data_IF_741704120116
#
_entry.id   IF_741704120116
#
_cell.length_a   1.000
_cell.length_b   1.000
_cell.length_c   1.000
_cell.angle_alpha   90.00
_cell.angle_beta   90.00
_cell.angle_gamma   90.00
#
_symmetry.space_group_name_H-M   'P 1'
#
loop_
_entity.id
_entity.type
_entity.pdbx_description
1 polymer ?
#
# COMPACT_ATOMS: atom_id res chain seq x y z
N UNK A 1 24.24 17.76 19.86
CA UNK A 1 23.56 17.53 18.79
C UNK A 1 22.95 16.07 19.68
N UNK A 2 21.40 16.35 19.66
CA UNK A 2 20.55 15.08 19.78
C UNK A 2 20.92 14.11 18.58
N UNK A 3 21.09 12.83 19.44
CA UNK A 3 21.49 11.69 17.88
C UNK A 3 19.87 11.42 17.54
N UNK A 4 19.39 11.15 16.52
CA UNK A 4 18.48 10.30 16.05
C UNK A 4 18.31 9.20 15.48
N UNK A 5 17.35 8.16 16.39
CA UNK A 5 17.35 7.09 16.55
C UNK A 5 16.43 6.71 15.40
N UNK A 6 16.78 5.55 13.75
CA UNK A 6 15.30 5.57 13.33
C UNK A 6 15.01 3.97 13.14
N UNK A 7 13.83 3.50 13.15
CA UNK A 7 13.38 1.84 13.35
C UNK A 7 12.91 1.30 12.36
N UNK A 8 13.13 1.20 11.52
CA UNK A 8 12.35 0.02 10.26
C UNK A 8 11.69 -0.44 10.81
N UNK A 9 10.20 -0.87 10.38
CA UNK A 9 9.45 -1.57 10.93
C UNK A 9 8.38 -1.85 9.61
N UNK A 10 8.35 -3.73 9.64
CA UNK A 10 7.52 -4.45 8.73
C UNK A 10 6.33 -3.94 7.95
N UNK A 11 6.01 -3.66 6.68
CA UNK A 11 5.00 -3.57 6.33
C UNK A 11 3.70 -4.72 6.13
N UNK A 12 4.74 -5.58 5.95
CA UNK A 12 3.90 -6.72 5.59
C UNK A 12 2.70 -7.05 6.97
N UNK A 13 1.59 -7.68 6.73
CA UNK A 13 0.25 -8.19 7.34
C UNK A 13 0.65 -9.15 8.65
N UNK A 14 1.65 -10.05 8.62
CA UNK A 14 2.27 -11.05 9.63
C UNK A 14 3.08 -10.03 10.62
N UNK A 15 3.74 -9.01 10.62
CA UNK A 15 4.36 -8.08 11.02
C UNK A 15 3.87 -7.11 11.61
N UNK A 16 2.74 -6.45 11.21
CA UNK A 16 2.03 -5.32 11.60
C UNK A 16 1.77 -5.11 13.60
N UNK A 17 2.00 -6.65 13.36
CA UNK A 17 1.07 -6.61 15.36
C UNK A 17 1.97 -6.41 16.32
N UNK A 18 3.29 -6.59 15.64
CA UNK A 18 4.50 -6.85 16.46
C UNK A 18 5.21 -5.58 16.69
N UNK A 19 4.49 -4.29 16.31
CA UNK A 19 5.32 -3.08 16.52
C UNK A 19 4.75 -2.31 16.77
N UNK A 20 3.16 -2.47 16.97
CA UNK A 20 2.30 -1.34 16.65
C UNK A 20 2.07 -0.74 18.38
N UNK A 21 2.88 -1.29 19.15
CA UNK A 21 2.66 -0.92 20.63
C UNK A 21 4.27 -0.79 21.51
N UNK A 22 4.87 -0.57 20.14
CA UNK A 22 6.45 -0.49 20.56
C UNK A 22 6.57 0.89 20.74
N UNK A 23 5.64 2.24 20.42
CA UNK A 23 6.49 3.47 20.11
C UNK A 23 5.33 4.17 20.69
N UNK A 24 5.24 4.12 22.24
CA UNK A 24 4.97 5.71 22.67
C UNK A 24 5.70 6.59 23.15
N UNK A 25 6.48 6.65 22.18
CA UNK A 25 6.98 7.87 22.28
C UNK A 25 7.95 8.94 20.96
N UNK A 26 7.37 8.15 19.73
CA UNK A 26 7.82 7.95 18.84
C UNK A 26 7.36 9.58 18.14
N UNK A 27 9.05 10.42 18.19
CA UNK A 27 8.67 11.96 17.81
C UNK A 27 8.17 12.31 16.19
N UNK A 28 8.33 11.19 15.49
CA UNK A 28 8.08 11.22 14.41
C UNK A 28 7.50 9.88 13.25
N UNK A 29 6.60 9.86 12.59
CA UNK A 29 6.45 8.47 12.20
C UNK A 29 6.69 8.75 10.20
N UNK A 30 7.35 7.83 9.64
CA UNK A 30 7.44 8.13 8.48
C UNK A 30 6.89 7.14 7.50
N UNK A 31 5.87 7.61 6.70
CA UNK A 31 5.27 6.60 6.27
C UNK A 31 5.54 6.58 4.74
N UNK A 32 5.63 5.16 4.22
CA UNK A 32 6.34 5.09 2.78
C UNK A 32 5.12 4.69 1.64
N UNK A 33 4.77 5.24 1.08
CA UNK A 33 3.34 4.86 0.08
C UNK A 33 4.30 4.76 -1.40
N UNK A 34 4.22 3.49 -2.06
CA UNK A 34 4.34 2.97 -3.49
C UNK A 34 3.34 3.42 -4.57
N UNK A 35 3.67 4.82 -5.12
CA UNK A 35 2.82 5.77 -6.31
C UNK A 35 3.03 4.26 -7.29
N UNK A 36 3.74 3.54 -7.42
CA UNK A 36 3.80 2.21 -9.06
C UNK A 36 2.79 1.31 -8.51
N UNK A 37 2.06 1.28 -6.77
CA UNK A 37 1.59 -0.30 -6.85
C UNK A 37 0.10 -0.09 -7.22
N UNK A 38 0.03 0.49 -7.86
CA UNK A 38 -2.15 0.68 -8.35
C UNK A 38 -2.67 -0.05 -9.35
N UNK A 39 -1.59 -0.52 -10.28
CA UNK A 39 -2.26 -1.66 -10.70
C UNK A 39 -1.71 -3.01 -10.15
N UNK A 40 -0.69 -3.41 -8.95
CA UNK A 40 -0.44 -4.31 -8.50
C UNK A 40 -1.20 -5.21 -7.51
N UNK A 41 -1.36 -6.37 -7.33
CA UNK A 41 -2.45 -7.37 -6.29
C UNK A 41 -1.50 -7.69 -5.24
N UNK A 42 -2.00 -7.39 -3.93
CA UNK A 42 -0.85 -8.06 -2.79
C UNK A 42 -1.20 -9.82 -3.33
N UNK A 43 0.05 -10.30 -2.58
CA UNK A 43 0.59 -12.13 -2.72
C UNK A 43 -0.04 -12.65 -1.31
N UNK A 44 0.11 -11.76 -0.33
CA UNK A 44 -0.57 -12.23 1.33
C UNK A 44 -2.21 -12.32 1.40
N UNK A 45 -3.00 -12.46 0.36
CA UNK A 45 -4.56 -12.66 0.22
C UNK A 45 -4.60 -14.50 0.13
N UNK A 46 -5.95 -14.68 0.84
CA UNK A 46 -6.10 -16.02 1.33
C UNK A 46 -6.97 -16.25 -0.29
N UNK A 47 -6.94 -15.87 -1.21
CA UNK A 47 -7.53 -15.69 -2.77
C UNK A 47 -6.34 -15.89 -3.75
N UNK A 48 -4.92 -16.08 -3.19
CA UNK A 48 -4.41 -15.67 -4.64
C UNK A 48 -3.33 -17.01 -4.90
N UNK A 49 -3.92 -18.26 -4.66
CA UNK A 49 -4.46 -19.44 -5.29
C UNK A 49 -5.41 -19.48 -6.57
N UNK A 50 -5.94 -19.00 -6.72
CA UNK A 50 -6.54 -18.52 -8.14
C UNK A 50 -5.37 -17.64 -9.10
N UNK A 51 -4.62 -16.89 -8.84
CA UNK A 51 -3.49 -15.80 -9.13
C UNK A 51 -2.20 -16.62 -10.09
N UNK A 52 -1.86 -18.06 -9.32
CA UNK A 52 -0.89 -18.45 -9.65
C UNK A 52 -1.51 -19.42 -10.78
N UNK A 53 -2.79 -19.54 -11.18
CA UNK A 53 -3.58 -20.03 -12.11
C UNK A 53 -3.82 -19.57 -13.61
N UNK A 54 -3.52 -18.12 -13.15
CA UNK A 54 -3.62 -17.60 -14.70
C UNK A 54 -2.56 -16.91 -16.01
N UNK A 55 -1.18 -17.65 -15.25
CA UNK A 55 -0.11 -16.84 -16.04
C UNK A 55 0.32 -15.70 -16.22
N UNK A 56 1.45 -15.06 -17.20
CA UNK A 56 1.80 -14.33 -17.48
C UNK A 56 0.67 -13.43 -17.57
N UNK A 57 -0.05 -13.00 -18.28
CA UNK A 57 -1.76 -12.53 -18.73
C UNK A 57 -1.72 -10.72 -18.35
N UNK A 58 -0.85 -9.92 -18.72
CA UNK A 58 -1.07 -8.58 -18.59
C UNK A 58 -1.93 -8.41 -19.33
N UNK A 59 -3.26 -8.31 -18.79
CA UNK A 59 -4.35 -6.77 -18.59
C UNK A 59 -5.06 -7.33 -18.20
N UNK A 60 -5.56 -6.99 -16.71
CA UNK A 60 -6.19 -7.94 -15.65
C UNK A 60 -7.71 -6.74 -15.43
N UNK A 61 -8.61 -7.02 -16.54
CA UNK A 61 -9.50 -5.79 -16.49
C UNK A 61 -10.40 -6.56 -15.33
N UNK A 62 -10.77 -5.71 -14.66
CA UNK A 62 -11.91 -6.30 -13.19
C UNK A 62 -13.10 -6.52 -14.05
N UNK A 63 -13.95 -7.30 -14.24
CA UNK A 63 -15.07 -8.04 -14.09
C UNK A 63 -15.61 -7.99 -13.01
N UNK A 64 -17.14 -7.89 -12.60
CA UNK A 64 -17.11 -8.54 -11.80
C UNK A 64 -18.08 -9.72 -11.48
N UNK A 65 -17.51 -10.77 -10.50
CA UNK A 65 -17.95 -11.94 -10.60
C UNK A 65 -16.73 -13.08 -11.01
N UNK A 66 -15.37 -12.44 -11.33
CA UNK A 66 -14.56 -13.18 -11.75
C UNK A 66 -13.79 -13.31 -10.02
N UNK A 67 -12.91 -13.93 -9.64
CA UNK A 67 -12.39 -14.40 -8.39
C UNK A 67 -11.11 -13.66 -8.54
N UNK A 68 -10.69 -12.45 -9.55
CA UNK A 68 -10.00 -11.61 -9.33
C UNK A 68 -10.11 -10.46 -8.66
N UNK A 69 -11.73 -10.30 -8.54
CA UNK A 69 -12.33 -9.00 -8.07
C UNK A 69 -12.27 -9.21 -6.52
N UNK A 70 -12.04 -10.13 -6.08
CA UNK A 70 -11.80 -10.84 -4.76
C UNK A 70 -10.06 -10.36 -3.73
N UNK A 71 -9.29 -9.71 -5.04
CA UNK A 71 -7.70 -9.72 -4.98
C UNK A 71 -7.36 -8.15 -4.20
N UNK A 72 -6.47 -8.02 -3.04
CA UNK A 72 -6.51 -6.98 -2.16
C UNK A 72 -5.58 -6.01 -3.55
N UNK A 73 -6.11 -4.94 -3.98
CA UNK A 73 -5.18 -3.34 -4.57
C UNK A 73 -3.60 -3.49 -3.57
N UNK A 74 -2.62 -3.56 -3.68
CA UNK A 74 -1.35 -2.91 -3.16
C UNK A 74 -1.76 -1.58 -2.62
N UNK A 75 -1.79 -0.79 -3.85
CA UNK A 75 -2.18 0.24 -3.33
C UNK A 75 -3.42 0.82 -2.18
N UNK A 76 -4.50 0.34 -2.51
CA UNK A 76 -5.90 0.34 -1.67
C UNK A 76 -4.88 -0.10 -0.38
N UNK A 77 -4.47 -1.28 -0.05
CA UNK A 77 -3.94 -1.99 1.22
C UNK A 77 -2.91 -0.86 1.96
N UNK A 78 -2.24 -0.07 1.38
CA UNK A 78 -1.44 1.35 1.32
C UNK A 78 -2.22 2.08 2.25
N UNK A 79 -3.28 2.42 1.08
CA UNK A 79 -4.51 3.62 2.21
C UNK A 79 -4.54 3.11 3.26
N UNK A 80 -4.95 1.85 3.24
CA UNK A 80 -5.86 1.74 4.60
C UNK A 80 -4.83 1.31 5.59
N UNK A 81 -3.78 0.89 5.56
CA UNK A 81 -2.70 1.11 6.32
C UNK A 81 -2.38 2.26 6.87
N UNK A 82 -2.36 3.19 6.06
CA UNK A 82 -1.90 4.73 6.62
C UNK A 82 -3.22 5.15 7.09
N UNK A 83 -4.03 5.03 7.21
CA UNK A 83 -5.45 5.38 7.97
C UNK A 83 -5.71 4.85 9.30
N UNK A 84 -5.09 3.69 9.21
CA UNK A 84 -4.91 2.83 10.83
C UNK A 84 -3.71 3.02 11.11
N UNK A 85 -2.55 3.86 11.03
CA UNK A 85 -1.44 4.44 11.31
C UNK A 85 -1.91 6.01 12.13
N UNK A 86 -2.16 6.60 11.26
CA UNK A 86 -2.48 7.80 11.89
C UNK A 86 -3.74 7.85 12.74
N UNK A 87 -4.43 7.32 12.42
CA UNK A 87 -5.81 7.03 13.83
C UNK A 87 -5.41 6.32 15.23
N UNK A 88 -4.22 5.73 14.77
CA UNK A 88 -3.69 5.17 15.99
C UNK A 88 -3.49 5.88 17.64
N UNK A 89 -3.98 5.57 18.35
CA UNK A 89 -3.74 6.35 19.92
C UNK A 89 -2.47 6.56 20.41
N UNK A 90 -1.50 5.48 19.75
CA UNK A 90 -0.06 6.15 20.47
C UNK A 90 0.11 6.62 19.41
N UNK A 91 -0.01 7.45 18.50
CA UNK A 91 0.17 8.23 17.18
C UNK A 91 -0.21 9.84 17.35
N UNK A 92 -1.14 10.11 17.99
CA UNK A 92 -2.16 11.19 18.43
C UNK A 92 -1.09 12.40 18.29
N UNK A 93 -0.56 12.77 18.98
CA UNK A 93 0.63 13.57 19.12
C UNK A 93 1.99 13.89 18.24
N UNK A 94 1.99 12.77 17.53
CA UNK A 94 2.84 12.34 16.73
C UNK A 94 3.02 12.99 15.05
N UNK A 95 4.05 13.58 14.76
CA UNK A 95 4.14 14.17 13.32
C UNK A 95 4.37 12.61 12.44
N UNK A 96 3.37 13.05 11.28
CA UNK A 96 3.37 11.62 10.56
C UNK A 96 3.78 12.64 9.07
N UNK A 97 5.31 12.13 8.52
CA UNK A 97 5.55 12.38 7.67
C UNK A 97 5.27 11.57 6.30
N UNK A 98 4.38 11.32 5.11
CA UNK A 98 4.35 10.80 4.08
C UNK A 98 5.36 11.06 3.03
N UNK A 99 5.43 9.81 2.58
CA UNK A 99 6.92 9.73 1.33
C UNK A 99 5.90 8.94 0.06
N UNK A 100 5.85 9.39 -0.92
CA UNK A 100 5.31 8.75 -2.27
C UNK A 100 6.47 8.33 -3.33
N UNK A 101 6.74 7.64 -2.57
CA UNK A 101 7.39 6.59 -3.46
C UNK A 101 7.50 5.74 -4.42
N UNK A 102 8.28 6.14 -5.58
CA UNK A 102 8.71 5.16 -6.85
C UNK A 102 7.43 6.66 -8.35
N UNK A 103 8.06 7.77 -7.74
CA UNK A 103 6.76 8.48 -9.06
C UNK A 103 7.47 8.21 -9.94
N UNK A 104 8.51 7.97 -10.52
CA UNK A 104 9.08 7.73 -11.69
C UNK A 104 8.51 6.24 -12.65
N UNK A 105 8.60 5.41 -11.36
CA UNK A 105 7.57 4.17 -12.19
C UNK A 105 5.76 4.48 -12.16
N UNK A 106 5.15 5.43 -11.37
CA UNK A 106 4.22 5.96 -11.70
C UNK A 106 4.17 6.62 -13.09
N UNK A 107 4.78 7.21 -13.27
CA UNK A 107 4.75 8.70 -14.52
C UNK A 107 5.14 7.40 -15.77
N UNK A 108 5.79 6.75 -15.49
CA UNK A 108 6.35 5.46 -16.82
C UNK A 108 4.67 4.74 -16.97
N UNK A 109 4.17 4.52 -16.23
CA UNK A 109 2.59 3.61 -16.12
C UNK A 109 1.72 4.25 -16.67
N UNK A 110 1.66 5.15 -16.29
CA UNK A 110 0.56 6.34 -16.63
C UNK A 110 0.88 6.76 -17.86
N UNK A 111 2.07 7.38 -18.42
CA UNK A 111 2.37 7.42 -19.43
C UNK A 111 2.53 5.92 -20.68
N UNK A 112 2.19 5.14 -20.18
CA UNK A 112 2.26 3.75 -21.30
C UNK A 112 0.80 3.48 -21.49
N UNK A 113 -0.24 4.26 -20.77
CA UNK A 113 -1.49 4.43 -20.73
C UNK A 113 -2.35 2.85 -19.81
N UNK A 114 -1.67 3.19 -18.50
CA UNK A 114 -1.80 1.99 -17.57
C UNK A 114 -3.19 2.98 -16.33
N UNK A 115 -4.36 2.55 -16.55
CA UNK A 115 -5.06 3.72 -16.14
C UNK A 115 -5.44 3.58 -14.43
N UNK A 116 -5.09 5.23 -13.85
CA UNK A 116 -5.40 4.56 -12.72
C UNK A 116 -6.45 3.95 -12.61
N UNK A 117 -7.53 4.29 -13.19
CA UNK A 117 -9.05 3.39 -12.23
C UNK A 117 -8.79 2.19 -11.96
N UNK A 118 -7.81 1.81 -12.31
CA UNK A 118 -7.72 -0.02 -11.49
C UNK A 118 -7.70 -0.18 -10.17
N UNK A 119 -7.05 0.73 -9.46
CA UNK A 119 -7.05 1.46 -8.05
C UNK A 119 -8.32 2.29 -7.71
N UNK A 120 -8.60 3.51 -8.88
CA UNK A 120 -9.80 3.92 -8.56
C UNK A 120 -10.89 4.48 -9.24
N UNK A 121 -11.87 3.22 -9.38
CA UNK A 121 -12.90 3.30 -10.59
C UNK A 121 -13.80 4.67 -10.47
N UNK A 122 -13.97 5.31 -9.53
CA UNK A 122 -14.14 6.95 -9.91
C UNK A 122 -13.43 8.21 -10.12
N UNK A 123 -12.03 7.52 -10.42
CA UNK A 123 -11.19 8.77 -10.93
C UNK A 123 -11.38 9.58 -11.96
N UNK A 124 -11.56 10.40 -12.22
CA UNK A 124 -12.05 11.34 -13.93
C UNK A 124 -10.95 11.68 -14.49
N UNK A 125 -9.74 11.34 -14.09
CA UNK A 125 -8.65 12.47 -15.04
C UNK A 125 -7.67 13.76 -14.10
#
# INVERSE_FOLDING_TARGET
>A
MERQRVFDVGGQRSQRKKWIHCFDDAKAVIYVASLSEYDQVLLEDDTTEFVALAGDRKEVICHPGAAWFMLTNRMQESLQLFRQVINNRYFVNTSVILFLNKKDLFEKKIGHGRSLRIAFPNYKG
#
